data_IF_484852771017
#
_entry.id   IF_484852771017
#
_cell.length_a   1.000
_cell.length_b   1.000
_cell.length_c   1.000
_cell.angle_alpha   90.00
_cell.angle_beta   90.00
_cell.angle_gamma   90.00
#
_symmetry.space_group_name_H-M   'P 1'
#
loop_
_entity.id
_entity.type
_entity.pdbx_description
1 polymer ?
#
# COMPACT_ATOMS: atom_id res chain seq x y z
N UNK A 1 15.99 8.69 0.92
CA UNK A 1 17.32 8.66 0.02
C UNK A 1 16.57 7.60 -1.14
N UNK A 2 16.72 7.75 -2.71
CA UNK A 2 16.26 7.30 -3.58
C UNK A 2 17.24 6.28 -3.81
N UNK A 3 16.30 5.13 -4.34
CA UNK A 3 17.76 3.78 -4.91
C UNK A 3 17.87 3.34 -6.19
N UNK A 4 16.91 4.57 -7.00
CA UNK A 4 16.78 4.23 -8.42
C UNK A 4 17.44 5.52 -8.88
N UNK A 5 18.24 5.45 -10.38
CA UNK A 5 18.86 6.10 -10.63
C UNK A 5 17.83 7.17 -11.15
N UNK A 6 18.64 8.85 -11.55
CA UNK A 6 17.36 9.85 -11.43
C UNK A 6 17.15 9.51 -13.17
N UNK A 7 17.40 9.07 -14.01
CA UNK A 7 16.92 8.26 -15.94
C UNK A 7 15.34 7.50 -15.19
N UNK A 8 15.62 6.98 -14.32
CA UNK A 8 14.78 6.06 -13.96
C UNK A 8 13.35 6.57 -13.76
N UNK A 9 14.14 7.47 -12.58
CA UNK A 9 12.35 8.82 -12.04
C UNK A 9 11.72 9.44 -13.08
N UNK A 10 12.85 10.09 -14.06
CA UNK A 10 12.66 11.04 -14.88
C UNK A 10 11.40 10.44 -16.05
N UNK A 11 12.14 8.53 -16.33
CA UNK A 11 11.24 7.77 -17.35
C UNK A 11 9.50 7.24 -16.40
N UNK A 12 9.91 7.58 -15.04
CA UNK A 12 8.69 7.10 -14.54
C UNK A 12 7.55 7.96 -14.23
N UNK A 13 8.17 9.45 -14.20
CA UNK A 13 7.61 10.23 -13.96
C UNK A 13 6.76 11.00 -15.67
N UNK A 14 7.46 10.86 -16.57
CA UNK A 14 6.63 10.83 -17.81
C UNK A 14 5.76 10.00 -17.99
N UNK A 15 5.90 8.90 -17.36
CA UNK A 15 5.04 7.85 -18.11
C UNK A 15 3.89 8.38 -16.97
N UNK A 16 3.63 8.44 -15.59
CA UNK A 16 2.42 9.35 -14.95
C UNK A 16 1.68 10.27 -15.50
N UNK A 17 3.03 11.09 -15.90
CA UNK A 17 2.09 12.32 -16.77
C UNK A 17 1.26 11.68 -18.24
N UNK A 18 1.93 10.83 -19.01
CA UNK A 18 1.01 10.63 -20.08
C UNK A 18 -0.17 10.16 -19.64
N UNK A 19 -0.16 8.93 -18.77
CA UNK A 19 -1.18 8.18 -18.01
C UNK A 19 -2.73 9.43 -17.21
N UNK A 20 -2.09 10.36 -17.15
CA UNK A 20 -2.62 11.29 -16.39
C UNK A 20 -3.35 12.25 -17.67
N UNK A 21 -3.45 12.16 -18.88
CA UNK A 21 -3.48 13.42 -20.02
C UNK A 21 -4.82 12.95 -20.93
N UNK A 22 -5.49 13.97 -20.87
CA UNK A 22 -6.75 14.22 -21.47
C UNK A 22 -6.73 13.41 -22.96
N UNK A 23 -5.62 13.44 -23.66
CA UNK A 23 -5.19 12.87 -24.96
C UNK A 23 -5.27 11.07 -25.20
N UNK A 24 -6.32 10.54 -25.78
CA UNK A 24 -6.55 9.29 -25.49
C UNK A 24 -4.92 8.73 -26.33
N UNK A 25 -4.82 9.06 -27.11
CA UNK A 25 -3.72 8.89 -27.96
C UNK A 25 -2.62 8.52 -27.38
N UNK A 26 -1.79 9.83 -26.94
CA UNK A 26 -0.72 9.59 -25.28
C UNK A 26 -1.13 8.50 -24.37
N UNK A 27 -2.00 8.82 -23.84
CA UNK A 27 -2.53 7.75 -23.00
C UNK A 27 -2.48 6.54 -23.23
N UNK A 28 -3.57 6.02 -24.22
CA UNK A 28 -2.87 4.52 -24.83
C UNK A 28 -1.58 4.50 -25.38
N UNK A 29 -1.06 5.28 -25.70
CA UNK A 29 0.64 5.06 -25.79
C UNK A 29 1.58 4.45 -24.44
N UNK A 30 1.23 5.44 -23.23
CA UNK A 30 1.96 5.43 -21.96
C UNK A 30 1.01 4.21 -21.22
N UNK A 31 0.42 3.64 -21.39
CA UNK A 31 -0.67 2.17 -20.72
C UNK A 31 0.14 1.36 -21.40
N UNK A 32 0.72 1.02 -22.83
CA UNK A 32 1.19 0.11 -23.97
C UNK A 32 2.49 0.62 -23.26
N UNK A 33 3.34 0.93 -23.10
CA UNK A 33 4.52 1.01 -22.28
C UNK A 33 4.57 0.68 -21.30
N UNK A 34 3.71 0.87 -20.15
CA UNK A 34 3.62 0.42 -19.12
C UNK A 34 3.59 -1.07 -18.84
N UNK A 35 2.22 -1.42 -19.56
CA UNK A 35 2.44 -3.10 -19.68
C UNK A 35 3.56 -3.95 -20.50
N UNK A 36 4.60 -3.01 -21.54
CA UNK A 36 5.10 -3.75 -22.30
C UNK A 36 6.47 -3.63 -21.35
N UNK A 37 7.19 -1.57 -21.15
CA UNK A 37 8.11 -2.25 -20.92
C UNK A 37 8.70 -2.21 -19.37
N UNK A 38 7.95 -1.79 -18.42
CA UNK A 38 8.02 -1.74 -16.98
C UNK A 38 7.23 -3.10 -16.52
N UNK A 39 5.56 -3.27 -16.20
CA UNK A 39 5.36 -4.56 -16.29
C UNK A 39 5.33 -5.84 -16.87
N UNK A 40 6.29 -5.43 -17.74
CA UNK A 40 6.92 -7.25 -17.90
C UNK A 40 8.28 -7.54 -17.71
N UNK A 41 8.81 -6.26 -18.16
CA UNK A 41 10.38 -6.38 -18.26
C UNK A 41 10.91 -6.57 -16.97
N UNK A 42 10.42 -5.27 -16.33
CA UNK A 42 11.11 -4.44 -15.16
C UNK A 42 10.22 -4.05 -14.24
N UNK A 43 9.46 -5.12 -13.02
CA UNK A 43 8.39 -4.57 -12.09
C UNK A 43 8.96 -4.61 -10.72
N UNK A 44 9.67 -5.20 -10.46
CA UNK A 44 10.68 -4.61 -9.52
C UNK A 44 10.95 -3.10 -9.52
N UNK A 45 11.73 -2.69 -10.61
CA UNK A 45 12.09 -0.98 -10.62
C UNK A 45 10.72 -0.18 -10.43
N UNK A 46 9.97 -0.64 -11.14
CA UNK A 46 8.29 0.21 -11.68
C UNK A 46 7.61 -0.09 -10.07
N UNK A 47 7.43 -0.90 -8.94
CA UNK A 47 7.26 -0.84 -7.93
C UNK A 47 7.98 0.21 -7.04
N UNK A 48 9.44 -0.09 -6.98
CA UNK A 48 10.19 0.48 -6.22
C UNK A 48 10.40 2.22 -6.94
N UNK A 49 10.13 2.04 -7.84
CA UNK A 49 9.99 3.63 -8.31
C UNK A 49 8.27 4.01 -7.52
N UNK A 50 7.53 3.58 -7.84
CA UNK A 50 6.35 4.02 -7.24
C UNK A 50 6.20 4.67 -5.92
N UNK A 51 6.76 3.60 -5.18
CA UNK A 51 7.25 3.98 -3.49
C UNK A 51 7.59 5.32 -3.76
N UNK A 52 8.71 5.54 -3.86
CA UNK A 52 9.68 6.09 -3.84
C UNK A 52 9.04 7.91 -4.47
N UNK A 53 8.36 7.61 -5.53
CA UNK A 53 7.02 8.77 -6.01
C UNK A 53 6.09 8.72 -4.60
N UNK A 54 5.60 8.28 -4.37
CA UNK A 54 4.84 8.05 -2.86
C UNK A 54 5.53 9.07 -2.04
N UNK A 55 6.90 8.85 -1.41
CA UNK A 55 7.75 9.73 -0.32
C UNK A 55 8.00 11.04 -0.98
N UNK A 56 8.51 10.77 -1.99
CA UNK A 56 9.22 12.19 -3.00
C UNK A 56 8.75 13.50 -3.63
N UNK A 57 7.24 13.05 -4.25
CA UNK A 57 6.47 13.45 -4.81
C UNK A 57 5.88 14.83 -4.66
N UNK A 58 6.00 16.23 -4.81
CA UNK A 58 5.62 17.62 -4.24
C UNK A 58 4.22 17.30 -4.51
N UNK A 59 3.56 16.72 -5.56
CA UNK A 59 2.30 17.14 -6.02
C UNK A 59 1.28 15.82 -5.20
N UNK A 60 0.29 16.19 -4.18
CA UNK A 60 -0.46 15.62 -4.11
C UNK A 60 -1.18 14.44 -4.99
N UNK A 61 -1.27 14.71 -6.27
CA UNK A 61 -2.25 13.77 -7.58
C UNK A 61 -1.50 13.63 -7.90
N UNK A 62 -0.08 13.26 -8.39
CA UNK A 62 1.04 12.10 -8.39
C UNK A 62 1.04 11.50 -7.10
N UNK A 63 1.51 11.60 -5.87
CA UNK A 63 1.50 10.81 -4.63
C UNK A 63 0.02 9.99 -4.73
N UNK A 64 -1.04 10.68 -4.74
CA UNK A 64 -2.57 9.94 -4.76
C UNK A 64 -2.88 8.50 -6.11
N UNK A 65 -2.27 9.26 -7.41
CA UNK A 65 -1.88 8.07 -8.61
C UNK A 65 -0.74 7.30 -8.46
N UNK A 66 0.33 7.55 -7.97
CA UNK A 66 1.32 6.23 -7.44
C UNK A 66 0.52 5.50 -6.16
N UNK A 67 -0.28 5.93 -5.74
CA UNK A 67 -0.44 5.03 -4.63
C UNK A 67 -1.21 3.71 -5.18
N UNK A 68 -2.67 4.18 -6.27
CA UNK A 68 -3.55 3.63 -6.87
C UNK A 68 -2.98 3.16 -7.74
N UNK A 69 -1.88 2.83 -8.70
CA UNK A 69 -1.49 2.51 -9.51
C UNK A 69 -0.12 1.43 -9.09
N UNK A 70 0.62 1.96 -7.73
CA UNK A 70 1.33 0.75 -6.94
C UNK A 70 0.35 -0.71 -6.75
N UNK A 71 -0.83 0.02 -6.12
CA UNK A 71 -1.58 -1.32 -5.94
C UNK A 71 -1.98 -1.93 -6.93
N UNK A 72 -2.77 -1.50 -7.90
CA UNK A 72 -3.28 -2.32 -9.24
C UNK A 72 -2.13 -3.04 -9.73
N UNK A 73 -1.15 -2.63 -9.55
CA UNK A 73 0.39 -3.47 -10.58
C UNK A 73 0.84 -4.32 -9.09
N UNK A 74 0.69 -4.12 -8.07
CA UNK A 74 1.40 -5.11 -6.81
C UNK A 74 0.46 -6.23 -6.81
N UNK A 75 -0.30 -5.91 -6.91
CA UNK A 75 -1.91 -7.33 -7.16
C UNK A 75 -2.09 -8.23 -8.97
N UNK A 76 -1.29 -7.66 -9.80
CA UNK A 76 -1.50 -8.22 -10.89
C UNK A 76 -0.88 -9.74 -11.04
N UNK A 77 -1.46 -10.94 -11.41
CA UNK A 77 -0.79 -12.27 -11.32
C UNK A 77 -0.13 -12.35 -12.27
N UNK A 78 1.22 -12.98 -12.17
CA UNK A 78 2.22 -13.62 -13.41
C UNK A 78 2.59 -14.49 -12.91
N UNK A 79 3.45 -15.56 -13.45
CA UNK A 79 3.99 -16.52 -13.06
C UNK A 79 5.01 -16.28 -12.85
N UNK A 80 5.02 -16.80 -11.77
CA UNK A 80 6.52 -16.81 -10.85
C UNK A 80 7.64 -17.65 -12.06
N UNK A 81 8.64 -16.82 -11.88
CA UNK A 81 10.06 -17.81 -12.74
C UNK A 81 10.53 -18.61 -12.39
N UNK A 82 10.82 -18.90 -11.05
CA UNK A 82 10.70 -19.93 -10.38
C UNK A 82 9.85 -21.23 -10.37
N UNK A 83 8.82 -20.77 -9.77
CA UNK A 83 7.72 -21.96 -9.49
C UNK A 83 6.94 -22.00 -10.28
N UNK A 84 6.72 -21.59 -11.29
CA UNK A 84 5.57 -21.55 -12.32
C UNK A 84 4.64 -21.45 -12.27
N UNK A 85 4.10 -20.92 -10.66
CA UNK A 85 2.52 -20.81 -10.14
C UNK A 85 2.16 -19.30 -10.39
N UNK A 86 0.64 -19.23 -10.48
CA UNK A 86 0.44 -18.08 -10.43
C UNK A 86 0.15 -17.38 -9.17
N UNK A 87 0.97 -16.37 -9.02
CA UNK A 87 1.30 -15.35 -7.88
C UNK A 87 1.33 -13.78 -8.44
N UNK A 88 1.08 -13.23 -7.23
CA UNK A 88 0.77 -11.48 -7.18
C UNK A 88 2.41 -10.84 -7.72
N UNK A 89 2.35 -10.11 -8.22
CA UNK A 89 3.55 -9.55 -8.79
C UNK A 89 4.36 -9.21 -8.12
N UNK A 90 3.51 -8.35 -6.73
CA UNK A 90 4.85 -7.91 -5.93
C UNK A 90 5.20 -9.42 -5.00
N UNK A 91 4.63 -9.93 -4.80
CA UNK A 91 5.51 -11.46 -4.15
C UNK A 91 5.86 -12.31 -4.78
N UNK A 92 6.17 -12.28 -6.54
CA UNK A 92 7.17 -12.58 -7.24
C UNK A 92 8.89 -11.47 -7.08
N UNK A 93 8.71 -10.96 -6.42
CA UNK A 93 9.83 -9.91 -6.39
C UNK A 93 11.00 -10.37 -5.50
N UNK A 94 12.35 -10.01 -5.34
CA UNK A 94 13.25 -10.77 -4.65
C UNK A 94 13.23 -10.28 -3.01
N UNK A 95 13.31 -10.82 -2.01
CA UNK A 95 12.89 -10.78 -0.76
C UNK A 95 13.56 -9.08 -0.30
N UNK A 96 14.71 -9.05 -0.60
CA UNK A 96 15.61 -7.30 -0.16
C UNK A 96 14.63 -6.16 -0.91
N UNK A 97 14.10 -6.34 -2.33
CA UNK A 97 12.63 -5.43 -3.00
C UNK A 97 11.86 -5.19 -1.87
N UNK A 98 11.09 -6.33 -1.83
CA UNK A 98 10.18 -6.39 -1.18
C UNK A 98 10.46 -5.63 0.91
N UNK A 99 11.61 -5.98 0.85
CA UNK A 99 11.50 -5.54 2.69
C UNK A 99 11.93 -3.91 2.30
N UNK A 100 12.35 -3.14 1.28
CA UNK A 100 12.70 -2.10 1.08
C UNK A 100 11.45 -1.36 0.55
N UNK A 101 10.61 -2.19 -0.61
CA UNK A 101 9.58 -1.36 -0.61
C UNK A 101 8.23 -1.30 0.44
N UNK A 102 8.18 -2.22 1.65
CA UNK A 102 7.42 -2.15 2.59
C UNK A 102 7.93 -1.11 4.00
N UNK A 103 9.30 -0.85 3.38
CA UNK A 103 9.99 0.00 4.67
C UNK A 103 9.14 1.31 4.40
N UNK A 104 9.52 2.42 2.80
CA UNK A 104 9.07 3.25 2.35
C UNK A 104 7.23 2.80 2.59
N UNK A 105 6.52 2.17 2.06
CA UNK A 105 4.95 2.46 1.95
C UNK A 105 4.75 2.88 3.53
N UNK A 106 5.57 2.07 4.78
CA UNK A 106 4.88 2.42 6.10
C UNK A 106 5.31 4.21 6.18
N UNK A 107 6.75 4.65 6.02
CA UNK A 107 7.58 5.74 6.11
C UNK A 107 6.17 7.00 5.58
N UNK A 108 5.92 6.50 3.90
CA UNK A 108 4.97 7.57 3.37
C UNK A 108 3.24 7.00 4.54
N UNK A 109 3.18 6.12 4.81
CA UNK A 109 1.46 5.96 5.22
C UNK A 109 1.51 6.98 6.59
N UNK A 110 2.54 6.86 7.65
CA UNK A 110 2.87 7.70 9.05
C UNK A 110 3.45 9.25 8.51
N UNK A 111 4.17 9.44 7.61
CA UNK A 111 4.83 11.03 6.96
C UNK A 111 3.43 11.54 6.30
N UNK A 112 2.49 11.17 5.22
CA UNK A 112 1.50 11.87 4.62
C UNK A 112 1.14 12.50 4.84
N UNK A 113 0.57 13.92 4.48
CA UNK A 113 -0.15 14.95 5.38
C UNK A 113 -1.61 14.93 4.79
N UNK A 114 -1.66 14.67 3.78
CA UNK A 114 -2.92 14.61 2.71
C UNK A 114 -3.60 13.55 3.36
N UNK A 115 -5.08 13.46 3.81
CA UNK A 115 -5.93 12.32 4.16
C UNK A 115 -6.33 11.34 3.42
N UNK A 116 -6.46 11.78 2.18
CA UNK A 116 -6.98 11.31 0.98
C UNK A 116 -5.67 10.50 0.32
N UNK A 117 -4.40 10.68 -0.18
CA UNK A 117 -3.62 10.09 -0.28
C UNK A 117 -2.85 9.33 0.85
N UNK A 118 -2.91 9.21 1.81
CA UNK A 118 -3.12 8.14 2.87
C UNK A 118 -3.85 6.93 3.12
N UNK A 119 -5.06 7.26 2.86
CA UNK A 119 -6.21 6.67 2.38
C UNK A 119 -5.63 5.15 1.32
N UNK A 120 -5.24 6.02 0.46
CA UNK A 120 -4.69 5.18 -0.70
C UNK A 120 -3.30 4.55 -0.42
N UNK A 121 -2.76 5.03 0.14
CA UNK A 121 -1.23 4.44 0.71
C UNK A 121 -2.02 2.82 1.86
N UNK A 122 -2.63 3.22 2.56
CA UNK A 122 -2.91 2.64 3.36
C UNK A 122 -3.94 1.14 2.65
N UNK A 123 -3.98 1.52 1.74
CA UNK A 123 -5.08 0.58 0.76
C UNK A 123 -4.09 -0.45 0.17
N UNK A 124 -2.76 0.55 -0.74
CA UNK A 124 -1.63 -0.27 -0.70
C UNK A 124 -1.33 -1.49 0.34
N UNK A 125 -0.70 -0.86 1.55
CA UNK A 125 -0.23 -1.31 2.72
C UNK A 125 -0.96 -2.82 3.11
N UNK A 126 -2.76 -2.16 3.01
CA UNK A 126 -3.19 -3.66 3.36
C UNK A 126 -3.55 -4.47 2.36
N UNK A 127 -3.22 -4.23 0.61
CA UNK A 127 -3.22 -5.50 -0.46
C UNK A 127 -2.22 -6.05 0.10
N UNK A 128 -0.63 -5.52 0.05
CA UNK A 128 0.28 -6.12 0.45
C UNK A 128 0.67 -6.97 1.60
N UNK A 129 -0.42 -6.59 2.70
CA UNK A 129 -0.14 -7.70 3.78
C UNK A 129 -1.21 -8.66 3.87
N UNK A 130 -2.13 -8.76 2.69
CA UNK A 130 -3.03 -9.84 2.28
C UNK A 130 -1.98 -10.47 1.22
N UNK A 131 -1.62 -10.14 0.48
CA UNK A 131 -0.12 -10.94 -0.18
C UNK A 131 0.16 -11.66 0.88
N UNK A 132 1.32 -10.96 1.75
CA UNK A 132 2.06 -12.09 2.60
C UNK A 132 1.31 -13.22 3.75
N UNK A 133 0.10 -12.84 4.05
CA UNK A 133 -0.60 -13.84 5.14
C UNK A 133 -1.40 -14.70 3.91
N UNK A 134 -1.71 -14.51 2.86
CA UNK A 134 -2.30 -15.68 1.88
C UNK A 134 -0.87 -16.35 1.32
N UNK A 135 0.51 -16.18 1.40
CA UNK A 135 1.63 -16.66 1.23
C UNK A 135 2.22 -17.44 2.59
N UNK A 136 1.30 -17.11 3.42
CA UNK A 136 1.80 -17.87 4.53
C UNK A 136 3.76 -16.94 5.14
N UNK A 137 3.35 -15.97 4.57
CA UNK A 137 4.80 -15.03 5.43
C UNK A 137 4.06 -13.94 6.15
N UNK A 138 4.78 -13.52 7.02
CA UNK A 138 4.46 -12.69 7.86
C UNK A 138 5.34 -11.36 7.89
N UNK A 139 4.35 -10.11 8.63
CA UNK A 139 4.79 -9.06 8.29
C UNK A 139 4.72 -8.17 9.89
N UNK A 140 5.85 -8.59 10.86
CA UNK A 140 5.58 -8.40 12.15
C UNK A 140 5.57 -6.89 12.62
N UNK A 141 6.32 -6.31 11.73
CA UNK A 141 6.36 -4.58 12.06
C UNK A 141 5.56 -4.08 11.42
N UNK A 142 4.63 -4.30 10.58
CA UNK A 142 3.47 -3.70 10.28
C UNK A 142 2.05 -3.45 11.80
N UNK A 143 2.08 -4.68 12.29
CA UNK A 143 1.22 -4.72 13.48
C UNK A 143 1.33 -3.50 14.38
N UNK A 144 2.46 -3.50 15.01
CA UNK A 144 3.26 -2.48 15.47
C UNK A 144 3.12 -0.75 14.82
N UNK A 145 3.25 -0.86 13.96
CA UNK A 145 3.44 0.52 12.98
C UNK A 145 1.80 0.84 13.47
N UNK A 146 0.85 0.03 12.92
CA UNK A 146 -0.72 -0.02 12.95
C UNK A 146 -1.24 0.11 14.33
N UNK A 147 -0.72 -0.43 15.28
CA UNK A 147 -1.34 -0.01 17.11
C UNK A 147 -0.57 1.32 17.61
N UNK A 148 0.39 1.73 16.97
CA UNK A 148 0.67 2.81 17.31
C UNK A 148 0.00 3.94 16.79
N UNK A 149 -0.05 4.05 15.15
CA UNK A 149 -1.10 4.96 14.81
C UNK A 149 -2.43 4.52 15.19
N UNK A 150 -3.24 3.70 15.48
CA UNK A 150 -4.46 3.84 15.90
C UNK A 150 -4.21 4.73 17.46
N UNK A 151 -3.14 4.63 18.04
CA UNK A 151 -3.22 5.71 18.97
C UNK A 151 -2.71 7.45 18.70
N UNK A 152 -2.60 7.61 17.56
CA UNK A 152 -2.13 8.91 16.91
C UNK A 152 -2.80 9.90 17.51
N UNK A 153 -2.30 11.07 17.52
CA UNK A 153 -3.27 12.67 18.09
C UNK A 153 -4.48 12.81 16.37
N UNK A 154 -3.33 12.61 15.48
CA UNK A 154 -4.01 12.39 13.99
C UNK A 154 -4.79 11.32 13.84
N UNK A 155 -6.39 12.09 13.34
CA UNK A 155 -7.96 11.14 13.68
C UNK A 155 -7.53 10.65 12.00
N UNK A 156 -6.64 11.45 10.79
CA UNK A 156 -6.44 10.34 9.55
C UNK A 156 -5.34 9.50 9.85
N UNK A 157 -4.77 9.39 10.70
CA UNK A 157 -3.57 8.02 11.14
C UNK A 157 -5.10 6.39 11.98
N UNK A 158 -5.37 7.04 12.58
CA UNK A 158 -6.20 6.40 13.43
C UNK A 158 -7.21 5.87 12.33
N UNK A 159 -8.02 6.53 11.59
CA UNK A 159 -8.87 5.89 10.79
C UNK A 159 -8.09 5.29 9.59
N UNK A 160 -6.68 5.28 9.06
CA UNK A 160 -6.24 4.74 7.90
C UNK A 160 -6.00 3.70 8.65
N UNK A 161 -5.51 3.48 9.93
CA UNK A 161 -4.79 2.24 10.37
C UNK A 161 -6.01 1.18 11.07
N UNK A 162 -7.19 1.79 11.32
CA UNK A 162 -8.62 0.78 11.84
C UNK A 162 -9.18 -0.02 10.01
N UNK A 163 -8.66 0.83 9.00
CA UNK A 163 -9.33 0.71 7.73
C UNK A 163 -8.66 -0.73 7.07
N UNK A 164 -7.06 -0.58 7.32
CA UNK A 164 -6.00 -1.36 6.88
C UNK A 164 -6.56 -2.79 7.91
N UNK A 165 -6.84 -2.45 9.59
CA UNK A 165 -7.25 -3.62 9.98
C UNK A 165 -8.83 -4.03 9.70
N UNK A 166 -9.77 -3.39 9.26
CA UNK A 166 -11.02 -4.29 8.75
C UNK A 166 -10.76 -4.72 7.19
N UNK A 167 -9.30 -4.13 6.45
CA UNK A 167 -9.57 -4.63 5.15
C UNK A 167 -8.77 -6.10 5.04
N UNK A 168 -7.66 -6.61 5.92
CA UNK A 168 -6.92 -7.46 6.62
C UNK A 168 -6.54 -7.47 7.97
N UNK A 169 -7.78 -8.63 8.29
CA UNK A 169 -7.56 -8.56 9.72
C UNK A 169 -6.92 -9.73 10.27
N UNK A 170 -6.69 -10.82 8.77
CA UNK A 170 -5.54 -11.77 9.03
C UNK A 170 -4.04 -11.21 9.56
N UNK A 171 -3.66 -10.22 9.69
CA UNK A 171 -2.65 -9.56 9.85
C UNK A 171 -2.39 -9.73 11.43
N UNK A 172 -3.55 -10.25 12.36
CA UNK A 172 -3.42 -10.04 13.44
C UNK A 172 -3.60 -11.46 13.74
N UNK A 173 -2.06 -11.81 14.93
CA UNK A 173 -2.47 -13.49 15.27
C UNK A 173 -3.05 -13.28 16.58
N UNK A 174 -3.87 -14.60 16.57
CA UNK A 174 -4.43 -15.09 17.80
C UNK A 174 -4.09 -14.46 19.24
N UNK A 175 -2.75 -14.29 19.44
CA UNK A 175 -1.67 -13.75 20.93
C UNK A 175 -2.21 -12.14 20.72
N UNK A 176 -2.69 -11.38 19.70
CA UNK A 176 -2.89 -10.09 19.86
C UNK A 176 -4.08 -9.67 19.66
N UNK A 177 -5.06 -10.40 19.60
CA UNK A 177 -6.05 -9.80 19.39
C UNK A 177 -7.13 -9.50 20.33
N UNK A 178 -6.82 -9.49 22.00
CA UNK A 178 -7.23 -9.20 22.80
C UNK A 178 -6.81 -8.15 22.88
N UNK A 179 -5.23 -7.44 22.65
CA UNK A 179 -4.96 -6.60 22.83
C UNK A 179 -5.39 -5.80 22.06
N UNK A 180 -5.58 -5.68 20.67
CA UNK A 180 -6.31 -4.74 19.46
C UNK A 180 -7.56 -4.81 20.26
N UNK A 181 -8.46 -6.09 20.38
CA UNK A 181 -10.37 -5.57 20.79
C UNK A 181 -10.21 -4.77 21.66
N UNK A 182 -9.17 -4.49 22.90
CA UNK A 182 -9.20 -3.53 23.77
C UNK A 182 -8.84 -2.64 23.68
N UNK A 183 -7.74 -2.10 22.40
CA UNK A 183 -7.74 -1.13 21.56
C UNK A 183 -9.28 -0.33 20.94
N UNK A 184 -9.80 -1.25 20.18
CA UNK A 184 -11.31 -1.15 19.41
C UNK A 184 -12.02 -0.68 20.82
N UNK A 185 -12.41 -1.22 22.27
CA UNK A 185 -13.29 -0.88 22.73
C UNK A 185 -13.04 0.34 23.77
N UNK A 186 -11.99 0.52 23.46
CA UNK A 186 -11.31 2.16 24.17
C UNK A 186 -11.82 3.37 22.94
N UNK A 187 -11.88 3.01 22.20
CA UNK A 187 -11.77 4.00 20.48
C UNK A 187 -13.05 3.97 19.79
N UNK A 188 -14.01 2.77 20.39
CA UNK A 188 -15.26 3.34 20.01
C UNK A 188 -16.07 4.74 20.46
N UNK A 189 -15.36 5.38 21.33
CA UNK A 189 -15.88 6.83 22.13
C UNK A 189 -14.92 7.67 21.02
N UNK A 190 -14.22 8.04 19.41
CA UNK A 190 -13.37 8.64 19.53
C UNK A 190 -14.56 10.06 18.78
N UNK A 191 -14.13 11.39 18.79
CA UNK A 191 -14.88 12.59 18.56
C UNK A 191 -14.91 12.25 17.13
N UNK A 192 -14.33 11.60 16.14
CA UNK A 192 -14.57 11.79 15.30
C UNK A 192 -15.16 10.61 14.19
N UNK A 193 -16.10 10.66 13.79
CA UNK A 193 -17.45 10.05 13.17
C UNK A 193 -16.60 8.89 12.17
N UNK A 194 -15.72 9.38 11.06
CA UNK A 194 -14.89 8.14 10.41
C UNK A 194 -14.15 7.11 10.99
N UNK A 195 -13.66 7.80 12.21
CA UNK A 195 -12.59 6.34 12.77
C UNK A 195 -13.91 5.70 13.40
N UNK A 196 -14.80 6.29 13.83
CA UNK A 196 -15.70 5.22 15.13
C UNK A 196 -16.36 4.49 13.49
N UNK A 197 -16.71 4.93 12.29
CA UNK A 197 -17.44 3.98 11.23
C UNK A 197 -16.24 3.21 11.19
N UNK A 198 -14.82 3.18 10.40
CA UNK A 198 -13.85 2.19 10.53
C UNK A 198 -13.88 1.00 11.43
N UNK A 199 -13.58 1.71 12.66
CA UNK A 199 -13.28 0.69 13.82
C UNK A 199 -14.74 -0.14 14.38
N UNK A 200 -15.92 0.48 13.67
CA UNK A 200 -17.29 -0.92 13.74
C UNK A 200 -17.21 -1.96 12.75
N UNK A 201 -16.63 -0.99 11.33
CA UNK A 201 -16.33 -2.58 10.21
C UNK A 201 -15.12 -3.32 10.59
N UNK A 202 -14.13 -2.36 10.99
CA UNK A 202 -12.94 -3.44 11.65
C UNK A 202 -13.58 -4.59 12.54
N UNK A 203 -14.29 -3.98 13.32
CA UNK A 203 -14.85 -4.75 14.77
C UNK A 203 -15.73 -6.24 14.47
N UNK A 204 -16.33 -5.39 13.15
CA UNK A 204 -17.56 -6.94 12.37
C UNK A 204 -16.62 -7.63 11.80
N UNK A 205 -15.60 -7.28 11.17
CA UNK A 205 -14.72 -8.06 10.40
C UNK A 205 -13.77 -9.14 11.24
N UNK A 206 -13.48 -9.01 13.11
CA UNK A 206 -13.10 -9.69 13.89
C UNK A 206 -14.18 -10.70 14.38
N UNK A 207 -15.49 -10.87 14.14
CA UNK A 207 -16.32 -11.50 14.87
C UNK A 207 -16.27 -12.82 13.57
N UNK A 208 -16.36 -12.71 12.39
CA UNK A 208 -16.27 -13.65 11.15
C UNK A 208 -14.59 -14.60 10.87
N UNK A 209 -14.31 -14.12 12.10
CA UNK A 209 -12.34 -15.13 11.61
C UNK A 209 -12.44 -16.23 12.69
#
# INVERSE_FOLDING_TARGET
MSLLPPEVHSALSQLLSGLSTADNTIRSQAEEQLNNDWIQNRPDVLLMGLAEQLEGAESTMTRSFAAVLFRRIATKTRKDPVTNEAKELFSTLNHEQKLIIRQKLVACLTNESANDVRRKIGDAVAEIARQYTDNGDQWPELLGILFQASQSPEAGLRETAFRIFSTTPSIIEKPHEDAVLGVFGKKIKDEVVSVCIQLLVASTGFDDI
#
